data_IF_146304887637
#
_entry.id   IF_146304887637
#
_cell.length_a   1.000
_cell.length_b   1.000
_cell.length_c   1.000
_cell.angle_alpha   90.00
_cell.angle_beta   90.00
_cell.angle_gamma   90.00
#
_symmetry.space_group_name_H-M   'P 1'
#
loop_
_entity.id
_entity.type
_entity.pdbx_description
1 polymer ?
#
# COMPACT_ATOMS: atom_id res chain seq x y z
N UNK A 1 -2.64 10.28 -16.74
CA UNK A 1 -3.33 10.82 -15.38
C UNK A 1 -4.63 10.27 -14.66
N UNK A 2 -4.59 9.60 -13.70
CA UNK A 2 -5.29 8.39 -13.12
C UNK A 2 -6.32 9.34 -12.66
N UNK A 3 -7.68 9.45 -13.22
CA UNK A 3 -8.97 10.40 -13.13
C UNK A 3 -9.19 10.13 -11.60
N UNK A 4 -9.78 8.93 -10.89
CA UNK A 4 -9.45 8.62 -9.78
C UNK A 4 -8.48 9.29 -8.47
N UNK A 5 -7.86 9.97 -8.94
CA UNK A 5 -6.70 10.06 -7.95
C UNK A 5 -7.10 10.94 -6.84
N UNK A 6 -8.20 11.85 -6.84
CA UNK A 6 -8.65 12.51 -5.46
C UNK A 6 -9.65 12.21 -4.73
N UNK A 7 -10.59 10.78 -5.58
CA UNK A 7 -11.41 9.92 -4.93
C UNK A 7 -10.56 9.29 -4.20
N UNK A 8 -9.35 8.45 -4.38
CA UNK A 8 -8.15 7.56 -3.76
C UNK A 8 -7.93 8.29 -2.42
N UNK A 9 -7.54 9.42 -2.32
CA UNK A 9 -7.03 10.40 -1.48
C UNK A 9 -8.04 10.59 -0.37
N UNK A 10 -9.80 11.03 -0.69
CA UNK A 10 -10.48 11.17 -0.35
C UNK A 10 -10.78 9.62 1.05
N UNK A 11 -10.10 8.77 0.24
CA UNK A 11 -10.61 7.45 1.26
C UNK A 11 -9.63 6.99 2.25
N UNK A 12 -8.35 7.82 1.53
CA UNK A 12 -7.10 7.55 2.70
C UNK A 12 -7.64 8.88 3.62
N UNK A 13 -8.00 9.68 3.28
CA UNK A 13 -8.48 10.51 4.62
C UNK A 13 -9.32 10.00 5.67
N UNK A 14 -10.58 9.16 4.79
CA UNK A 14 -11.47 9.06 5.77
C UNK A 14 -11.17 7.65 6.75
N UNK A 15 -10.36 7.03 6.44
CA UNK A 15 -9.65 6.21 7.55
C UNK A 15 -9.07 6.83 8.91
N UNK A 16 -8.97 8.29 9.02
CA UNK A 16 -8.61 9.11 10.02
C UNK A 16 -10.10 9.33 10.98
N UNK A 17 -11.32 9.10 9.81
CA UNK A 17 -12.65 9.63 10.79
C UNK A 17 -12.86 11.39 9.82
N UNK A 18 -13.86 11.36 8.88
CA UNK A 18 -13.89 12.67 8.39
C UNK A 18 -15.38 13.42 8.53
N UNK A 19 -15.19 14.01 8.98
CA UNK A 19 -16.79 15.24 9.23
C UNK A 19 -16.86 16.24 8.41
N UNK A 20 -17.45 15.94 7.54
CA UNK A 20 -17.90 17.10 6.50
C UNK A 20 -18.74 18.44 6.99
N UNK A 21 -18.68 19.39 6.34
CA UNK A 21 -19.88 20.61 7.69
C UNK A 21 -19.77 21.45 6.41
N UNK A 22 -20.74 22.65 6.77
CA UNK A 22 -21.07 23.84 5.64
C UNK A 22 -21.77 23.22 4.67
N UNK A 23 -21.72 24.47 3.50
CA UNK A 23 -21.89 24.04 2.18
C UNK A 23 -22.07 22.17 1.70
N UNK A 24 -20.96 22.00 1.61
CA UNK A 24 -20.13 20.54 1.11
C UNK A 24 -21.50 19.31 2.35
N UNK A 25 -21.64 19.66 3.18
CA UNK A 25 -22.39 18.58 4.06
C UNK A 25 -24.15 18.67 3.81
N UNK A 26 -24.48 19.98 3.23
CA UNK A 26 -25.62 20.40 3.09
C UNK A 26 -26.11 19.98 1.27
N UNK A 27 -25.11 19.97 0.69
CA UNK A 27 -25.24 19.15 -1.24
C UNK A 27 -25.40 17.88 -0.58
N UNK A 28 -24.72 16.93 -0.42
CA UNK A 28 -24.33 16.02 -0.14
C UNK A 28 -25.07 15.23 0.82
N UNK A 29 -25.84 15.59 1.92
CA UNK A 29 -26.94 15.05 2.53
C UNK A 29 -28.30 15.51 1.26
N UNK A 30 -28.36 15.95 0.70
CA UNK A 30 -29.64 16.56 -0.19
C UNK A 30 -29.10 15.74 -1.52
N UNK A 31 -27.88 15.36 -1.92
CA UNK A 31 -28.22 13.92 -2.76
C UNK A 31 -28.20 12.63 -2.15
N UNK A 32 -27.75 12.31 -1.16
CA UNK A 32 -28.03 10.89 -0.14
C UNK A 32 -29.08 10.71 0.20
N UNK A 33 -30.39 11.97 0.88
CA UNK A 33 -31.90 11.58 1.07
C UNK A 33 -32.28 11.24 -0.82
N UNK A 34 -31.67 11.70 -2.04
CA UNK A 34 -32.54 11.61 -3.37
C UNK A 34 -32.22 10.28 -4.25
N UNK A 35 -31.66 9.24 -2.84
CA UNK A 35 -30.75 8.03 -3.46
C UNK A 35 -31.71 7.22 -3.83
N UNK A 36 -33.38 6.89 -2.66
CA UNK A 36 -33.77 6.05 -2.42
C UNK A 36 -34.85 5.53 -3.32
N UNK A 37 -35.25 6.83 -4.11
CA UNK A 37 -36.10 6.30 -5.58
C UNK A 37 -35.32 6.20 -6.79
N UNK A 38 -34.79 6.49 -6.49
CA UNK A 38 -33.95 6.41 -8.18
C UNK A 38 -33.46 4.56 -8.79
N UNK A 39 -33.55 4.83 -10.06
CA UNK A 39 -33.11 3.39 -10.66
C UNK A 39 -31.79 3.01 -10.46
N UNK A 40 -30.76 1.29 -10.55
CA UNK A 40 -29.99 1.41 -10.13
C UNK A 40 -28.93 1.52 -10.51
N UNK A 41 -28.86 2.31 -12.14
CA UNK A 41 -28.02 3.06 -13.06
C UNK A 41 -27.30 4.11 -12.32
N UNK A 42 -28.81 5.15 -12.20
CA UNK A 42 -28.96 6.52 -11.88
C UNK A 42 -28.17 5.94 -10.42
N UNK A 43 -28.43 5.38 -9.19
CA UNK A 43 -28.00 5.49 -8.15
C UNK A 43 -26.20 5.01 -7.97
N UNK A 44 -25.57 5.06 -8.82
CA UNK A 44 -23.97 4.63 -9.28
C UNK A 44 -23.75 6.18 -9.36
N UNK A 45 -24.76 6.70 -10.39
CA UNK A 45 -24.31 8.61 -11.05
C UNK A 45 -23.91 9.36 -9.90
N UNK A 46 -25.00 8.89 -8.90
CA UNK A 46 -25.11 9.69 -7.64
C UNK A 46 -24.27 9.24 -6.86
N UNK A 47 -23.99 8.61 -6.42
CA UNK A 47 -22.83 8.47 -5.80
C UNK A 47 -21.47 8.54 -6.12
N UNK A 48 -21.09 8.66 -7.26
CA UNK A 48 -19.89 9.16 -8.36
C UNK A 48 -20.05 10.88 -8.05
N UNK A 49 -20.94 11.27 -8.36
CA UNK A 49 -21.10 13.00 -7.72
C UNK A 49 -21.09 12.84 -6.85
N UNK A 50 -21.50 12.71 -5.52
CA UNK A 50 -21.38 12.70 -3.86
C UNK A 50 -20.16 12.47 -4.00
N UNK A 51 -19.07 11.30 -3.99
CA UNK A 51 -17.75 11.12 -4.14
C UNK A 51 -16.79 12.29 -4.79
N UNK A 52 -17.37 12.73 -6.04
CA UNK A 52 -16.35 13.79 -6.48
C UNK A 52 -16.64 15.41 -5.55
N UNK A 53 -17.37 15.62 -4.92
CA UNK A 53 -17.81 16.78 -4.60
C UNK A 53 -17.02 16.34 -2.78
N UNK A 54 -17.14 15.32 -2.15
CA UNK A 54 -16.12 14.71 -1.31
C UNK A 54 -15.13 15.36 -1.64
N UNK A 55 -14.34 14.75 -2.62
CA UNK A 55 -12.97 14.58 -2.78
C UNK A 55 -12.28 16.27 -3.15
N UNK A 56 -13.44 17.25 -3.76
CA UNK A 56 -13.05 18.59 -4.11
C UNK A 56 -12.98 19.54 -2.88
N UNK A 57 -14.06 18.84 -1.95
CA UNK A 57 -13.97 19.77 -0.47
C UNK A 57 -13.11 20.19 0.40
N UNK A 58 -12.91 21.53 0.70
CA UNK A 58 -12.12 21.76 1.84
C UNK A 58 -12.48 21.56 2.97
N UNK A 59 -13.97 21.59 2.96
CA UNK A 59 -14.87 22.25 4.30
C UNK A 59 -15.35 20.53 4.95
N UNK A 60 -14.03 20.17 5.64
CA UNK A 60 -14.13 19.08 6.28
C UNK A 60 -13.21 19.03 7.93
N UNK A 61 -12.98 18.76 8.81
CA UNK A 61 -13.03 18.32 9.89
C UNK A 61 -12.21 16.87 10.27
N UNK A 62 -11.04 16.63 10.44
CA UNK A 62 -10.35 14.77 10.91
C UNK A 62 -11.16 14.96 12.11
N UNK A 63 -11.77 13.61 12.48
CA UNK A 63 -12.03 13.42 13.54
C UNK A 63 -10.87 12.52 14.94
N UNK A 64 -10.32 12.04 13.83
CA UNK A 64 -8.74 11.69 14.57
C UNK A 64 -7.77 12.54 14.31
N UNK A 65 -7.71 13.31 15.84
CA UNK A 65 -6.41 14.39 15.34
C UNK A 65 -5.29 13.91 15.88
N UNK A 66 -4.79 13.35 14.93
CA UNK A 66 -3.24 12.83 15.55
C UNK A 66 -1.89 13.26 14.35
N UNK A 67 -2.00 14.17 14.23
CA UNK A 67 -1.36 14.65 12.80
C UNK A 67 -0.13 13.99 12.29
N UNK A 68 0.39 13.17 13.32
CA UNK A 68 1.79 12.36 13.16
C UNK A 68 1.60 10.96 12.49
N UNK A 69 -0.30 10.46 12.10
CA UNK A 69 -0.51 9.30 11.53
C UNK A 69 -0.61 9.57 9.98
N UNK A 70 -1.13 10.42 9.35
CA UNK A 70 -1.65 10.57 8.36
C UNK A 70 0.47 10.77 7.46
N UNK A 71 0.83 11.57 7.79
CA UNK A 71 2.48 11.78 7.14
C UNK A 71 3.41 9.88 7.77
N UNK A 72 2.75 9.41 8.56
CA UNK A 72 3.56 8.53 9.15
C UNK A 72 2.78 7.25 7.90
N UNK A 73 1.86 6.97 8.00
CA UNK A 73 0.95 6.19 6.50
C UNK A 73 1.86 6.20 5.45
N UNK A 74 1.93 7.61 5.22
CA UNK A 74 2.04 7.97 3.67
C UNK A 74 3.71 7.85 3.57
N UNK A 75 4.83 8.09 4.75
CA UNK A 75 6.17 7.48 4.66
C UNK A 75 5.91 6.11 5.25
N UNK A 76 5.23 5.62 5.71
CA UNK A 76 5.42 4.27 5.44
C UNK A 76 5.17 3.18 4.39
N UNK A 77 4.40 4.00 3.50
CA UNK A 77 3.98 3.82 2.19
C UNK A 77 5.09 3.59 1.12
N UNK A 78 5.35 4.58 1.17
CA UNK A 78 6.91 5.07 0.21
C UNK A 78 8.16 4.03 0.76
N UNK A 79 8.45 3.63 2.19
CA UNK A 79 9.70 3.28 3.05
C UNK A 79 8.67 1.88 2.26
N UNK A 80 7.44 1.22 2.29
CA UNK A 80 7.61 0.01 1.92
C UNK A 80 7.80 -0.05 0.30
N UNK A 81 7.46 0.76 -0.32
CA UNK A 81 7.87 0.76 -2.00
C UNK A 81 9.17 0.57 -2.11
N UNK A 82 10.14 1.67 -1.17
CA UNK A 82 11.61 1.16 -1.39
C UNK A 82 12.06 -0.45 -1.17
N UNK A 83 11.43 -0.60 0.30
CA UNK A 83 11.60 -2.32 0.60
C UNK A 83 11.34 -2.95 -0.77
N UNK A 84 10.23 -3.06 -1.16
CA UNK A 84 9.77 -4.40 -2.68
C UNK A 84 10.64 -3.75 -3.55
N UNK A 85 11.23 -3.06 -3.79
CA UNK A 85 12.50 -2.24 -5.10
C UNK A 85 13.58 -2.67 -4.56
N UNK A 86 13.64 -2.73 -3.52
CA UNK A 86 15.56 -3.30 -3.39
C UNK A 86 15.59 -4.51 -3.48
N UNK A 87 13.98 -5.44 -2.50
CA UNK A 87 14.20 -6.80 -2.93
C UNK A 87 14.28 -7.33 -4.23
N UNK A 88 13.66 -7.13 -4.77
CA UNK A 88 13.49 -7.04 -6.37
C UNK A 88 14.36 -7.27 -7.15
N UNK A 89 15.27 -6.10 -6.61
CA UNK A 89 16.66 -5.79 -7.75
C UNK A 89 18.09 -6.60 -7.08
N UNK A 90 17.36 -7.03 -5.70
CA UNK A 90 18.81 -7.71 -4.83
C UNK A 90 18.29 -9.61 -4.44
N UNK A 91 17.28 -9.78 -4.66
CA UNK A 91 16.51 -11.35 -4.30
C UNK A 91 18.22 -12.18 -4.44
N UNK A 92 18.25 -12.55 -5.35
CA UNK A 92 18.83 -13.31 -6.21
C UNK A 92 20.98 -13.61 -5.21
N UNK A 93 20.86 -12.52 -4.64
CA UNK A 93 22.01 -12.50 -3.88
C UNK A 93 21.54 -12.70 -2.10
N UNK A 94 22.64 -12.73 -1.00
CA UNK A 94 22.47 -12.38 0.14
C UNK A 94 22.09 -10.77 0.63
N UNK A 95 21.23 -10.78 0.97
CA UNK A 95 20.47 -9.59 1.60
C UNK A 95 20.89 -8.96 2.96
N UNK A 96 22.09 -8.27 3.56
CA UNK A 96 22.19 -7.88 4.92
C UNK A 96 21.15 -6.89 5.22
N UNK A 97 20.86 -7.51 6.94
CA UNK A 97 20.44 -6.23 7.33
C UNK A 97 20.08 -4.93 7.58
N UNK A 98 21.64 -4.59 7.64
CA UNK A 98 22.56 -3.75 7.50
C UNK A 98 22.05 -2.21 6.15
N UNK A 99 22.09 -3.23 5.07
CA UNK A 99 21.86 -2.94 4.16
C UNK A 99 20.16 -2.37 3.68
N UNK A 100 19.49 -3.24 3.89
CA UNK A 100 17.99 -2.83 4.06
C UNK A 100 17.58 -1.77 4.70
N UNK A 101 18.31 -1.88 5.99
CA UNK A 101 17.51 -0.71 7.08
C UNK A 101 18.38 0.62 6.94
N UNK A 102 19.31 0.57 6.14
CA UNK A 102 20.43 1.91 5.53
C UNK A 102 19.21 2.48 4.34
N UNK A 103 19.00 1.49 4.01
CA UNK A 103 18.00 2.42 2.68
C UNK A 103 16.74 3.17 3.29
N UNK A 104 16.29 2.41 4.31
CA UNK A 104 15.20 3.44 5.00
C UNK A 104 15.43 4.28 5.90
N UNK A 105 16.56 4.75 5.76
CA UNK A 105 17.41 5.37 7.27
C UNK A 105 17.08 4.90 8.90
N UNK A 106 16.81 3.69 8.87
CA UNK A 106 16.38 2.89 10.20
C UNK A 106 18.03 2.29 10.91
N UNK A 107 18.56 2.20 12.00
CA UNK A 107 19.05 1.14 12.88
C UNK A 107 18.18 -0.08 12.54
N UNK A 108 19.32 -1.40 12.45
CA UNK A 108 18.84 -2.50 12.19
C UNK A 108 17.49 -3.09 12.93
N UNK A 109 17.85 -2.78 14.34
CA UNK A 109 16.20 -3.67 15.16
C UNK A 109 15.14 -2.49 15.02
N UNK A 110 15.17 -1.24 14.59
CA UNK A 110 14.14 -0.31 14.02
C UNK A 110 13.41 -0.82 13.16
N UNK A 111 14.74 -1.20 12.05
CA UNK A 111 13.39 -1.67 10.48
C UNK A 111 12.98 -3.32 10.86
N UNK A 112 13.74 -3.89 11.65
CA UNK A 112 13.09 -5.07 11.86
C UNK A 112 11.64 -5.65 13.01
N UNK A 113 11.44 -4.53 13.70
CA UNK A 113 9.96 -4.13 14.52
C UNK A 113 9.13 -3.85 13.40
N UNK A 114 9.68 -2.60 12.89
CA UNK A 114 8.72 -2.15 11.31
C UNK A 114 8.29 -2.67 10.61
N UNK A 115 9.24 -3.31 9.87
CA UNK A 115 9.07 -4.72 8.87
C UNK A 115 7.86 -5.29 9.46
N UNK A 116 7.81 -6.26 10.82
CA UNK A 116 7.10 -7.02 11.44
C UNK A 116 6.16 -6.40 11.27
N UNK A 117 5.79 -5.18 11.74
CA UNK A 117 4.77 -4.71 12.54
C UNK A 117 3.77 -4.41 10.93
N UNK A 118 4.15 -3.51 10.05
CA UNK A 118 3.48 -3.67 8.92
C UNK A 118 3.01 -4.96 7.93
N UNK A 119 4.06 -5.62 7.46
CA UNK A 119 4.11 -7.20 6.75
C UNK A 119 3.48 -8.60 7.32
N UNK A 120 3.38 -8.22 8.70
CA UNK A 120 3.13 -9.72 9.36
C UNK A 120 3.82 -10.24 9.81
N UNK A 121 5.18 -10.35 9.08
CA UNK A 121 6.70 -11.13 8.77
C UNK A 121 7.78 -10.88 9.41
N UNK A 122 8.91 -11.83 9.34
CA UNK A 122 10.13 -11.33 9.38
C UNK A 122 10.54 -10.50 7.91
N UNK A 123 11.54 -10.35 7.81
CA UNK A 123 12.67 -9.68 6.79
C UNK A 123 12.80 -11.23 5.78
N UNK A 124 13.54 -11.39 6.85
CA UNK A 124 14.12 -12.87 5.82
C UNK A 124 12.56 -13.93 5.52
N UNK A 125 11.42 -14.20 6.25
CA UNK A 125 10.96 -14.56 5.34
C UNK A 125 9.96 -14.44 4.13
N UNK A 126 10.18 -12.56 4.01
CA UNK A 126 9.09 -12.00 3.48
C UNK A 126 10.61 -12.20 1.64
N UNK A 127 11.68 -12.01 2.27
CA UNK A 127 12.50 -12.46 0.74
C UNK A 127 12.51 -13.64 0.57
N UNK A 128 12.52 -14.92 1.03
CA UNK A 128 12.60 -16.06 0.72
C UNK A 128 10.98 -16.63 -0.21
N UNK A 129 9.84 -15.81 0.49
CA UNK A 129 8.92 -15.80 -0.40
C UNK A 129 8.74 -15.52 -1.70
N UNK A 130 9.54 -14.55 -1.79
CA UNK A 130 9.58 -13.86 -3.08
C UNK A 130 10.37 -14.77 -4.11
N UNK A 131 11.49 -15.67 -3.61
CA UNK A 131 12.57 -16.23 -4.37
C UNK A 131 11.38 -17.30 -4.61
N UNK A 132 10.41 -18.29 -3.71
CA UNK A 132 9.69 -18.75 -4.02
C UNK A 132 8.93 -18.58 -5.60
N UNK A 133 8.31 -17.31 -5.34
CA UNK A 133 7.38 -16.80 -6.11
C UNK A 133 8.30 -17.02 -7.53
N UNK A 134 9.79 -16.19 -7.28
CA UNK A 134 10.14 -15.68 -9.22
C UNK A 134 10.58 -17.90 -9.15
N UNK A 135 10.94 -18.67 -8.69
CA UNK A 135 11.33 -19.72 -9.25
C UNK A 135 9.99 -20.85 -9.19
N UNK A 136 9.10 -20.33 -9.27
CA UNK A 136 7.77 -21.14 -10.00
C UNK A 136 7.37 -20.30 -10.60
N UNK A 137 7.43 -18.89 -11.61
CA UNK A 137 7.72 -18.27 -12.51
C UNK A 137 8.78 -18.64 -13.78
N UNK A 138 9.61 -18.89 -13.30
CA UNK A 138 10.65 -19.11 -14.08
C UNK A 138 10.54 -20.84 -14.07
N UNK A 139 9.57 -22.00 -13.47
CA UNK A 139 9.61 -23.25 -13.95
C UNK A 139 8.82 -23.19 -14.62
N UNK A 140 7.80 -21.91 -14.80
CA UNK A 140 6.66 -21.98 -15.89
C UNK A 140 7.46 -22.22 -17.29
N UNK A 141 8.58 -21.28 -17.37
CA UNK A 141 9.29 -20.75 -18.99
C UNK A 141 9.62 -22.15 -19.36
N UNK A 142 10.08 -23.33 -18.48
CA UNK A 142 10.25 -24.65 -18.97
C UNK A 142 11.82 -24.85 -19.64
N UNK A 143 12.77 -23.80 -19.86
CA UNK A 143 14.08 -23.33 -20.33
C UNK A 143 15.04 -24.39 -19.53
N UNK A 144 15.11 -24.26 -17.92
CA UNK A 144 16.04 -24.31 -17.09
C UNK A 144 15.88 -25.66 -16.48
N UNK A 145 17.33 -25.73 -15.67
CA UNK A 145 16.93 -27.13 -14.63
C UNK A 145 16.83 -26.66 -12.99
N UNK A 146 15.88 -27.43 -12.23
CA UNK A 146 15.76 -26.89 -11.46
C UNK A 146 16.55 -26.47 -10.30
N UNK A 147 17.79 -26.96 -10.51
CA UNK A 147 18.79 -26.42 -9.38
C UNK A 147 19.83 -24.93 -10.37
N UNK A 148 19.54 -25.18 -11.67
CA UNK A 148 19.89 -23.66 -11.91
C UNK A 148 18.78 -22.70 -11.49
N UNK A 149 17.91 -22.76 -11.90
CA UNK A 149 16.71 -22.21 -11.18
C UNK A 149 16.97 -21.65 -9.24
N UNK A 150 17.51 -22.92 -8.72
CA UNK A 150 17.33 -22.34 -7.57
C UNK A 150 18.58 -21.52 -7.37
N UNK A 151 20.22 -21.72 -8.08
CA UNK A 151 20.86 -20.75 -7.95
C UNK A 151 20.64 -19.35 -8.50
N UNK A 152 19.45 -19.04 -10.06
CA UNK A 152 19.02 -17.42 -10.47
C UNK A 152 18.53 -16.91 -9.19
N UNK A 153 17.76 -17.60 -7.90
CA UNK A 153 16.48 -17.33 -7.08
C UNK A 153 17.47 -17.11 -6.22
N UNK A 154 18.81 -17.01 -6.04
CA UNK A 154 19.51 -16.79 -4.72
C UNK A 154 19.33 -17.65 -3.64
N UNK A 155 19.04 -18.99 -3.84
CA UNK A 155 18.94 -20.22 -2.75
C UNK A 155 20.39 -20.65 -2.28
N UNK A 156 21.35 -20.12 -3.59
CA UNK A 156 22.81 -20.49 -3.04
C UNK A 156 23.65 -20.49 -1.51
N UNK A 157 22.89 -19.31 -1.00
CA UNK A 157 23.46 -18.73 0.46
C UNK A 157 22.75 -19.55 1.90
N UNK A 158 21.54 -20.47 1.37
CA UNK A 158 20.81 -21.00 2.77
C UNK A 158 21.52 -21.80 3.24
N UNK A 159 22.93 -21.28 4.09
CA UNK A 159 23.76 -21.71 4.94
C UNK A 159 23.06 -21.13 6.05
N UNK A 160 22.67 -21.25 6.90
CA UNK A 160 21.77 -21.29 8.37
C UNK A 160 20.18 -21.54 8.73
#
# INVERSE_FOLDING_TARGET
>A
RPEMAPILRLFAKARQGLSFHGETKRRVGELLIGLSGQRPLDRILYLLQVLRILAESEEYRLLNVGDLTVEVHAQDQERMTAIYQFVEQHFQRSIALPEVAGKINMTVPAFCRYFKKLSGKTFTRFVNEFRIAQACRLMTDGQRSIANIGFDCGFNNLSH
#
